data_IF_293656056316
#
_entry.id   IF_293656056316
#
_cell.length_a   1.000
_cell.length_b   1.000
_cell.length_c   1.000
_cell.angle_alpha   90.00
_cell.angle_beta   90.00
_cell.angle_gamma   90.00
#
_symmetry.space_group_name_H-M   'P 1'
#
loop_
_entity.id
_entity.type
_entity.pdbx_description
1 polymer ?
#
# COMPACT_ATOMS: atom_id res chain seq x y z
N UNK A 1 -4.02 11.37 -7.76
CA UNK A 1 -3.75 9.60 -8.02
C UNK A 1 -1.85 9.68 -7.69
N UNK A 2 -0.80 10.78 -7.95
CA UNK A 2 0.26 10.45 -7.60
C UNK A 2 0.66 10.53 -6.66
N UNK A 3 -0.25 11.16 -5.61
CA UNK A 3 0.29 11.04 -3.76
C UNK A 3 -0.44 9.45 -3.30
N UNK A 4 -1.44 8.90 -4.00
CA UNK A 4 -2.24 7.98 -3.76
C UNK A 4 -0.82 6.60 -3.78
N UNK A 5 -0.13 7.04 -4.95
CA UNK A 5 0.80 6.03 -5.30
C UNK A 5 1.63 6.12 -4.78
N UNK A 6 2.72 7.11 -4.23
CA UNK A 6 3.92 7.32 -3.42
C UNK A 6 3.63 6.67 -2.15
N UNK A 7 2.72 6.52 -1.64
CA UNK A 7 2.18 6.52 0.11
C UNK A 7 1.61 4.92 0.19
N UNK A 8 1.10 4.40 -0.86
CA UNK A 8 0.62 2.81 -0.58
C UNK A 8 1.16 2.06 0.12
N UNK A 9 2.81 2.25 0.10
CA UNK A 9 3.30 0.64 1.38
C UNK A 9 3.28 1.65 2.54
N UNK A 10 3.34 3.05 2.61
CA UNK A 10 2.80 3.12 4.24
C UNK A 10 1.20 3.01 4.36
N UNK A 11 0.48 3.43 3.99
CA UNK A 11 -0.95 2.85 3.97
C UNK A 11 -1.52 1.03 4.17
N UNK A 12 -0.40 -0.02 3.65
CA UNK A 12 -0.13 -0.73 3.78
C UNK A 12 -0.47 -1.40 5.29
N UNK A 13 1.30 -0.29 5.58
CA UNK A 13 0.93 -1.10 7.18
C UNK A 13 0.82 -0.52 7.94
N UNK A 14 0.09 1.04 7.88
CA UNK A 14 -1.12 1.29 8.63
C UNK A 14 -2.55 0.34 8.60
N UNK A 15 -3.26 0.11 7.68
CA UNK A 15 -4.23 -0.91 7.42
C UNK A 15 -4.27 -2.08 8.28
N UNK A 16 -2.83 -3.33 7.82
CA UNK A 16 -2.69 -3.62 8.96
C UNK A 16 -1.97 -3.76 10.62
N UNK A 17 -1.84 -2.18 10.67
CA UNK A 17 -2.22 -2.06 12.43
C UNK A 17 -3.35 -2.35 13.00
N UNK A 18 -4.24 -1.35 11.79
CA UNK A 18 -5.69 -1.07 12.39
C UNK A 18 -6.55 -1.99 12.46
N UNK A 19 -6.08 -3.22 11.31
CA UNK A 19 -7.07 -4.90 11.34
C UNK A 19 -6.16 -5.55 12.63
N UNK A 20 -5.39 -5.37 12.93
CA UNK A 20 -4.85 -5.90 14.01
C UNK A 20 -5.76 -5.32 15.40
N UNK A 21 -5.61 -4.28 15.39
CA UNK A 21 -6.74 -3.56 16.47
C UNK A 21 -8.12 -3.63 16.51
N UNK A 22 -8.60 -4.02 15.42
CA UNK A 22 -9.89 -4.33 15.77
C UNK A 22 -10.14 -5.91 15.80
N UNK A 23 -9.31 -6.53 15.43
CA UNK A 23 -9.50 -8.25 15.77
C UNK A 23 -9.26 -8.21 16.94
N UNK A 24 -8.26 -7.30 17.49
CA UNK A 24 -8.11 -7.51 19.47
C UNK A 24 -9.62 -6.73 20.16
N UNK A 25 -9.80 -5.64 19.66
CA UNK A 25 -11.44 -4.98 20.18
C UNK A 25 -12.32 -6.16 20.10
N UNK A 26 -12.41 -7.32 18.40
CA UNK A 26 -13.92 -8.17 18.64
C UNK A 26 -13.60 -9.23 19.61
N UNK A 27 -12.47 -9.57 19.93
CA UNK A 27 -12.08 -10.47 21.21
C UNK A 27 -12.39 -10.03 22.60
N UNK A 28 -12.36 -8.82 22.85
CA UNK A 28 -12.51 -7.84 23.99
C UNK A 28 -14.20 -7.92 24.46
N UNK A 29 -14.78 -7.24 23.18
CA UNK A 29 -16.11 -6.88 23.23
C UNK A 29 -17.02 -7.42 21.67
N UNK A 30 -18.21 -6.99 21.62
CA UNK A 30 -19.48 -7.24 20.51
C UNK A 30 -19.05 -6.34 19.94
N UNK A 31 -18.21 -6.10 18.88
CA UNK A 31 -18.45 -4.82 17.60
C UNK A 31 -19.74 -4.47 17.22
N UNK A 32 -19.93 -2.98 17.72
CA UNK A 32 -21.13 -2.45 16.97
C UNK A 32 -21.30 -2.20 15.60
N UNK A 33 -22.60 -2.03 15.13
CA UNK A 33 -22.11 -1.89 14.02
C UNK A 33 -21.63 -1.32 12.74
N UNK A 34 -21.23 -0.18 13.30
CA UNK A 34 -20.37 0.96 12.88
C UNK A 34 -19.27 0.50 12.47
N UNK A 35 -18.85 -0.01 14.36
CA UNK A 35 -17.44 -0.52 14.14
C UNK A 35 -16.75 -2.35 13.07
N UNK A 36 -17.88 -2.71 13.00
CA UNK A 36 -18.04 -4.09 12.21
C UNK A 36 -17.70 -2.98 10.78
N UNK A 37 -18.65 -2.09 10.16
CA UNK A 37 -18.60 -1.52 8.87
C UNK A 37 -17.30 -0.97 8.83
N UNK A 38 -16.39 0.00 9.60
CA UNK A 38 -15.11 0.67 9.51
C UNK A 38 -14.41 -0.53 9.41
N UNK A 39 -13.96 -1.44 10.24
CA UNK A 39 -13.41 -3.11 9.97
C UNK A 39 -13.13 -4.02 8.73
N UNK A 40 -14.74 -3.88 7.95
CA UNK A 40 -14.69 -4.31 6.59
C UNK A 40 -14.22 -3.26 5.68
N UNK A 41 -14.58 -1.90 5.64
CA UNK A 41 -13.93 -1.08 4.91
C UNK A 41 -12.55 -1.20 5.45
N UNK A 42 -11.61 -0.95 6.47
CA UNK A 42 -10.15 -1.14 6.66
C UNK A 42 -9.49 -2.51 5.53
N UNK A 43 -10.19 -3.27 5.93
CA UNK A 43 -9.76 -4.86 4.84
C UNK A 43 -10.16 -4.34 3.35
N UNK A 44 -10.59 -4.01 3.05
CA UNK A 44 -11.16 -3.50 1.49
C UNK A 44 -9.94 -2.60 1.08
N UNK A 45 -9.87 -1.79 1.93
CA UNK A 45 -8.77 -0.58 1.19
C UNK A 45 -7.40 -1.12 1.87
N UNK A 46 -6.63 -2.06 2.64
CA UNK A 46 -5.97 -2.67 2.84
C UNK A 46 -5.76 -3.60 1.45
N UNK A 47 -5.90 -4.38 1.20
CA UNK A 47 -6.53 -5.17 0.04
C UNK A 47 -6.08 -4.25 -1.21
N UNK A 48 -7.07 -2.94 -1.31
CA UNK A 48 -6.74 -2.09 -2.80
C UNK A 48 -5.37 -1.64 -2.50
N UNK A 49 -4.87 -1.37 -1.64
CA UNK A 49 -3.86 -0.67 -1.42
C UNK A 49 -2.79 -1.30 -1.93
N UNK A 50 -2.56 -3.20 -1.02
CA UNK A 50 -1.42 -4.11 -1.60
C UNK A 50 -1.33 -4.26 -3.32
N UNK A 51 -2.69 -4.22 -3.77
CA UNK A 51 -2.99 -4.28 -5.00
C UNK A 51 -1.79 -3.06 -5.80
N UNK A 52 -2.15 -2.21 -5.63
CA UNK A 52 -0.69 -1.72 -6.00
C UNK A 52 0.60 -2.03 -6.38
N UNK A 53 1.41 -3.13 -5.85
CA UNK A 53 2.58 -3.90 -5.54
C UNK A 53 2.49 -5.20 -6.10
N UNK A 54 1.33 -6.38 -5.36
CA UNK A 54 1.58 -7.46 -5.96
C UNK A 54 0.12 -8.25 -6.16
N UNK A 55 -0.46 -7.96 -7.53
CA UNK A 55 -1.77 -8.42 -7.01
C UNK A 55 -1.99 -10.20 -6.49
N UNK A 56 -2.88 -10.48 -6.15
CA UNK A 56 -3.53 -11.79 -5.44
C UNK A 56 -2.56 -11.89 -4.54
N UNK A 57 -1.63 -11.53 -3.92
CA UNK A 57 -0.91 -11.60 -2.18
C UNK A 57 -1.32 -11.15 -1.52
N UNK A 58 -2.61 -11.42 -0.68
CA UNK A 58 -3.18 -10.51 0.37
C UNK A 58 -3.06 -11.60 1.06
N UNK A 59 -2.60 -12.87 1.46
CA UNK A 59 -2.63 -14.05 2.52
C UNK A 59 -2.65 -13.36 3.98
N UNK A 60 -1.59 -12.47 4.40
CA UNK A 60 -1.18 -12.01 5.35
C UNK A 60 -2.54 -11.24 5.82
N UNK A 61 -2.98 -10.18 4.99
CA UNK A 61 -4.32 -9.66 5.09
C UNK A 61 -5.49 -10.04 5.72
N UNK A 62 -5.67 -11.50 4.71
CA UNK A 62 -6.59 -12.36 5.48
C UNK A 62 -6.26 -13.45 6.50
N UNK A 63 -4.91 -13.61 6.54
CA UNK A 63 -4.65 -14.46 8.12
C UNK A 63 -5.39 -13.35 9.52
N UNK A 64 -4.64 -12.05 9.27
CA UNK A 64 -4.73 -11.08 10.26
C UNK A 64 -6.29 -11.04 10.64
N UNK A 65 -7.25 -10.97 9.68
CA UNK A 65 -8.63 -10.43 10.30
C UNK A 65 -9.58 -12.48 10.06
N UNK A 66 -8.66 -13.29 9.82
CA UNK A 66 -9.44 -15.10 9.94
C UNK A 66 -9.76 -14.87 11.19
N UNK A 67 -11.12 -15.68 11.09
CA UNK A 67 -12.11 -15.68 12.68
C UNK A 67 -12.87 -14.27 13.01
N UNK A 68 -12.89 -13.11 12.71
CA UNK A 68 -13.14 -11.86 12.62
C UNK A 68 -14.54 -11.29 11.27
N UNK A 69 -14.00 -11.45 10.25
CA UNK A 69 -15.13 -11.59 9.23
C UNK A 69 -14.71 -12.99 8.70
N UNK A 70 -16.17 -13.17 8.21
CA UNK A 70 -16.71 -14.43 7.91
C UNK A 70 -15.63 -14.34 6.14
N UNK A 71 -15.64 -15.90 6.04
CA UNK A 71 -14.97 -16.40 5.24
C UNK A 71 -15.56 -15.65 3.27
N UNK A 72 -16.89 -15.75 3.78
CA UNK A 72 -17.80 -15.16 2.26
C UNK A 72 -18.03 -14.01 2.11
N UNK A 73 -17.80 -13.06 3.01
CA UNK A 73 -17.58 -11.43 3.42
C UNK A 73 -16.05 -11.07 3.37
N UNK A 74 -15.14 -11.66 3.76
CA UNK A 74 -13.75 -11.26 3.45
C UNK A 74 -13.25 -11.68 1.48
N UNK A 75 -13.72 -12.68 0.79
CA UNK A 75 -13.94 -13.00 -0.49
C UNK A 75 -14.65 -11.75 -1.22
N UNK A 76 -15.82 -11.61 -0.66
CA UNK A 76 -16.70 -10.42 -1.75
C UNK A 76 -16.07 -8.97 -1.43
N UNK A 77 -15.55 -8.92 -0.33
CA UNK A 77 -14.38 -6.98 -0.31
C UNK A 77 -13.23 -7.25 -0.98
N UNK A 78 -12.22 -9.08 -0.57
CA UNK A 78 -11.07 -9.15 -1.14
C UNK A 78 -11.34 -8.65 -3.30
N UNK A 79 -12.21 -9.35 -4.02
CA UNK A 79 -12.83 -9.50 -5.11
C UNK A 79 -12.84 -7.89 -6.06
N UNK A 80 -13.90 -7.24 -4.93
CA UNK A 80 -14.62 -5.96 -4.92
C UNK A 80 -12.96 -5.00 -4.66
N UNK A 81 -12.26 -5.35 -4.22
CA UNK A 81 -10.99 -4.17 -4.36
C UNK A 81 -10.20 -4.70 -5.44
N UNK A 82 -9.95 -6.49 -5.47
CA UNK A 82 -9.42 -6.53 -6.72
C UNK A 82 -9.62 -5.81 -8.19
N UNK A 83 -11.22 -5.69 -8.48
CA UNK A 83 -11.49 -5.45 -9.70
C UNK A 83 -11.62 -4.37 -9.61
N UNK A 84 -11.30 -3.07 -8.73
CA UNK A 84 -11.49 -1.55 -7.86
C UNK A 84 -9.55 -1.20 -8.55
N UNK A 85 -9.39 -1.73 -8.90
CA UNK A 85 -7.53 -1.76 -9.44
C UNK A 85 -7.06 -2.23 -10.47
N UNK A 86 -8.19 -3.22 -11.02
CA UNK A 86 -7.74 -3.82 -12.64
C UNK A 86 -7.60 -3.09 -14.04
N UNK A 87 -6.22 -2.89 -14.09
CA UNK A 87 -5.50 -1.94 -15.50
C UNK A 87 -4.74 -0.99 -15.11
N UNK A 88 -4.75 -0.74 -13.22
CA UNK A 88 -3.89 0.45 -13.03
C UNK A 88 -2.55 0.15 -13.00
N UNK A 89 -2.06 1.23 -13.28
CA UNK A 89 -0.29 1.28 -12.59
C UNK A 89 0.07 0.04 -11.61
N UNK A 90 1.32 -0.59 -11.57
CA UNK A 90 2.22 -1.25 -10.42
C UNK A 90 3.03 -0.47 -10.04
N UNK A 91 3.26 -0.29 -8.37
CA UNK A 91 4.53 -0.04 -7.78
C UNK A 91 5.28 -1.01 -7.72
N UNK A 92 6.45 -1.05 -7.14
CA UNK A 92 7.69 -1.96 -7.29
C UNK A 92 7.72 -2.48 -5.74
N UNK A 93 7.49 -3.45 -5.55
CA UNK A 93 7.29 -4.69 -4.11
C UNK A 93 7.87 -4.33 -3.15
N UNK A 94 9.34 -3.88 -3.00
CA UNK A 94 10.25 -3.45 -2.33
C UNK A 94 9.90 -2.14 -1.27
N UNK A 95 9.08 -1.73 -1.97
CA UNK A 95 7.85 -0.31 -1.05
C UNK A 95 7.45 -0.71 -0.04
N UNK A 96 6.81 -2.02 0.19
CA UNK A 96 7.00 -2.95 1.40
C UNK A 96 7.42 -3.70 2.50
N UNK A 97 8.93 -3.80 2.03
CA UNK A 97 9.89 -3.92 3.09
C UNK A 97 10.12 -2.89 4.01
N UNK A 98 10.48 -3.67 5.38
CA UNK A 98 10.53 -2.99 6.50
C UNK A 98 11.83 -1.87 6.00
N UNK A 99 12.88 -2.12 5.25
CA UNK A 99 13.99 -1.74 4.83
C UNK A 99 13.92 -0.33 4.46
N UNK A 100 12.77 -0.18 3.14
CA UNK A 100 12.48 0.79 2.77
C UNK A 100 11.24 1.71 3.85
N UNK A 101 10.58 1.23 4.29
CA UNK A 101 9.64 1.81 4.99
C UNK A 101 10.16 2.47 5.91
N UNK A 102 11.47 2.27 6.24
CA UNK A 102 12.49 2.70 7.45
C UNK A 102 13.16 3.71 6.98
N UNK A 103 13.27 4.12 5.93
CA UNK A 103 14.00 5.51 5.58
C UNK A 103 13.69 6.17 4.39
N UNK A 104 11.83 5.88 4.31
CA UNK A 104 11.42 6.36 3.05
C UNK A 104 10.92 7.94 3.67
N UNK A 105 10.80 7.92 4.43
CA UNK A 105 10.16 9.76 4.72
C UNK A 105 11.33 10.43 4.96
N UNK A 106 12.38 10.39 5.40
CA UNK A 106 14.15 11.13 5.28
C UNK A 106 13.96 11.09 3.46
N UNK A 107 14.40 10.16 2.81
CA UNK A 107 14.52 10.20 1.37
C UNK A 107 13.53 11.25 0.71
N UNK A 108 12.01 10.98 1.10
CA UNK A 108 11.20 11.91 0.45
C UNK A 108 11.02 13.48 0.98
N UNK A 109 11.98 13.60 1.94
CA UNK A 109 12.58 14.96 2.21
C UNK A 109 13.39 15.48 1.76
N UNK A 110 14.56 14.90 1.33
CA UNK A 110 15.84 15.00 0.44
C UNK A 110 15.34 15.32 -0.97
N UNK A 111 14.20 14.37 -1.68
CA UNK A 111 13.69 14.51 -3.07
C UNK A 111 13.05 16.06 -2.83
N UNK A 112 12.24 16.38 -2.37
CA UNK A 112 11.39 17.66 -2.47
C UNK A 112 12.36 18.39 -1.43
N UNK A 113 13.80 18.70 -0.99
CA UNK A 113 14.92 19.51 -0.83
C UNK A 113 15.47 19.64 -2.13
N UNK A 114 15.77 18.74 -2.76
CA UNK A 114 16.84 18.97 -4.42
C UNK A 114 16.21 18.72 -5.56
N UNK A 115 15.30 18.52 -5.71
CA UNK A 115 14.02 18.69 -6.91
C UNK A 115 13.61 20.55 -7.41
N UNK A 116 14.11 19.99 -8.51
CA UNK A 116 14.50 21.26 -9.51
C UNK A 116 13.22 21.88 -10.03
N UNK A 117 12.39 20.84 -10.58
CA UNK A 117 11.63 20.79 -11.27
C UNK A 117 10.35 20.28 -10.93
N UNK A 118 8.81 20.21 -10.79
CA UNK A 118 8.15 19.57 -10.50
C UNK A 118 7.48 18.36 -10.97
N UNK A 119 7.95 17.47 -12.08
CA UNK A 119 8.02 16.71 -12.53
C UNK A 119 8.29 15.14 -12.14
N UNK A 120 7.35 14.11 -12.71
CA UNK A 120 7.50 13.11 -11.87
C UNK A 120 8.88 11.87 -12.27
N UNK A 121 9.33 12.52 -13.43
CA UNK A 121 10.95 11.73 -13.47
C UNK A 121 11.95 12.34 -12.61
N UNK A 122 11.84 13.52 -12.66
CA UNK A 122 12.77 14.06 -11.79
C UNK A 122 12.66 13.23 -9.96
N UNK A 123 11.41 13.38 -9.52
CA UNK A 123 11.27 12.96 -8.25
C UNK A 123 11.70 11.50 -8.48
N UNK A 124 11.62 10.00 -9.14
CA UNK A 124 11.82 9.03 -9.41
C UNK A 124 13.43 8.79 -9.72
N UNK A 125 14.09 9.70 -10.13
CA UNK A 125 15.59 9.87 -10.63
C UNK A 125 16.33 9.88 -8.86
N UNK A 126 16.14 11.18 -8.78
CA UNK A 126 16.03 10.88 -7.09
C UNK A 126 15.98 10.54 -6.38
N UNK A 127 14.88 9.61 -6.33
CA UNK A 127 14.59 8.85 -5.31
C UNK A 127 15.47 7.57 -5.44
N UNK A 128 15.90 7.02 -6.43
CA UNK A 128 16.02 5.70 -7.20
C UNK A 128 17.69 6.54 -6.23
N UNK A 129 18.60 7.26 -6.45
CA UNK A 129 19.79 7.71 -6.42
C UNK A 129 19.94 7.49 -4.56
N UNK A 130 19.14 8.33 -3.99
CA UNK A 130 18.77 8.24 -2.47
C UNK A 130 18.83 6.78 -2.00
N UNK A 131 17.88 6.26 -2.36
CA UNK A 131 17.37 4.77 -2.16
C UNK A 131 18.65 3.80 -2.78
N UNK A 132 19.53 4.00 -3.81
CA UNK A 132 20.61 3.50 -3.95
C UNK A 132 21.97 3.44 -2.46
N UNK A 133 21.99 4.65 -2.13
CA UNK A 133 22.93 5.26 -1.60
C UNK A 133 22.65 4.02 -0.21
N UNK A 134 21.60 3.81 0.11
CA UNK A 134 21.19 2.81 1.24
C UNK A 134 21.06 1.77 0.96
N UNK A 135 21.25 1.40 -0.23
CA UNK A 135 21.56 -0.34 -0.42
C UNK A 135 19.76 -0.51 -1.04
N UNK A 136 18.82 -0.12 -1.39
CA UNK A 136 17.77 -0.61 -1.93
C UNK A 136 17.59 -0.37 -3.16
N UNK A 137 17.50 -1.52 -3.71
CA UNK A 137 17.29 -1.18 -5.30
C UNK A 137 16.20 -1.23 -5.83
N UNK A 138 14.89 0.34 -6.33
CA UNK A 138 14.28 0.58 -6.57
C UNK A 138 13.88 0.90 -7.88
N UNK A 139 12.25 0.32 -8.50
CA UNK A 139 12.21 0.48 -9.68
C UNK A 139 10.69 1.67 -9.90
N UNK A 140 11.34 2.70 -10.74
CA UNK A 140 10.30 3.47 -10.85
C UNK A 140 8.67 2.99 -11.43
N UNK A 141 7.59 3.79 -11.87
CA UNK A 141 6.77 3.21 -12.09
C UNK A 141 6.51 3.80 -12.97
N UNK A 142 7.28 4.41 -13.90
CA UNK A 142 7.66 4.27 -15.51
C UNK A 142 8.64 3.42 -16.01
N UNK A 143 9.55 2.26 -15.00
CA UNK A 143 10.24 1.37 -15.06
C UNK A 143 8.97 0.31 -15.53
N UNK A 144 8.50 0.12 -14.13
CA UNK A 144 7.42 -1.17 -14.61
C UNK A 144 6.31 -1.30 -14.65
N UNK A 145 5.68 0.02 -15.65
CA UNK A 145 4.71 -0.02 -16.53
C UNK A 145 5.18 0.61 -17.68
N UNK A 146 5.96 -0.42 -18.84
CA UNK A 146 6.08 0.57 -20.00
C UNK A 146 5.06 0.56 -21.03
N UNK A 147 4.53 1.44 -21.45
CA UNK A 147 3.30 2.09 -22.11
C UNK A 147 2.43 2.61 -21.41
N UNK A 148 2.45 3.00 -20.46
CA UNK A 148 1.80 4.66 -19.35
C UNK A 148 2.83 5.26 -19.71
N UNK A 149 1.85 6.38 -20.07
CA UNK A 149 2.63 7.42 -20.25
C UNK A 149 2.20 8.29 -18.64
N UNK A 150 3.27 8.87 -17.97
CA UNK A 150 3.39 9.90 -16.57
C UNK A 150 3.15 11.45 -17.21
N UNK A 151 2.51 12.15 -16.69
CA UNK A 151 2.79 13.28 -16.88
C UNK A 151 3.09 14.00 -15.74
#
# INVERSE_FOLDING_TARGET
>A
CYDEMCRAGMSVKYYKMLLTCYVKLSKLEKLSKDDKKHFEEAFYNAVKARNWYVPDDCADLKEIVSGAISDKKMDELYQKAVDSRKGLPKNDPVELSEEYLAVIDEVEELVEKNKKVNVCFEYWNLKTDYLEERGIRWSSPAMLNPGVMFD
#
